data_IF_752424742853
#
_entry.id   IF_752424742853
#
_cell.length_a   1.000
_cell.length_b   1.000
_cell.length_c   1.000
_cell.angle_alpha   90.00
_cell.angle_beta   90.00
_cell.angle_gamma   90.00
#
_symmetry.space_group_name_H-M   'P 1'
#
loop_
_entity.id
_entity.type
_entity.pdbx_description
1 polymer ?
#
# COMPACT_ATOMS: atom_id res chain seq x y z
N UNK A 1 6.66 -3.32 -2.89
CA UNK A 1 5.98 -3.61 -2.26
C UNK A 1 5.54 -2.97 -1.19
N UNK A 2 5.43 -1.68 -0.73
CA UNK A 2 5.13 -1.21 0.57
C UNK A 2 3.90 -0.49 0.82
N UNK A 3 3.90 0.06 1.76
CA UNK A 3 1.88 0.42 2.46
C UNK A 3 2.46 1.72 2.80
N UNK A 4 2.77 2.82 2.14
CA UNK A 4 3.20 4.06 2.43
C UNK A 4 2.44 4.75 3.65
N UNK A 5 2.47 3.92 4.74
CA UNK A 5 1.50 4.78 6.16
C UNK A 5 2.18 6.39 6.38
N UNK A 6 1.50 7.06 5.81
CA UNK A 6 1.63 9.06 5.71
C UNK A 6 0.83 9.20 6.99
N UNK A 7 0.06 8.79 6.93
CA UNK A 7 -0.84 9.25 8.14
C UNK A 7 -1.93 8.04 8.78
N UNK A 8 -2.44 8.37 10.05
CA UNK A 8 -2.98 7.39 11.17
C UNK A 8 -4.45 7.42 9.97
N UNK A 9 -5.10 8.17 9.40
CA UNK A 9 -6.87 8.87 8.72
C UNK A 9 -5.89 8.22 6.82
N UNK A 10 -6.46 7.27 6.75
CA UNK A 10 -6.49 6.44 5.65
C UNK A 10 -6.50 7.81 4.25
N UNK A 11 -7.69 8.30 4.46
CA UNK A 11 -7.94 9.64 3.56
C UNK A 11 -6.85 10.61 3.27
N UNK A 12 -6.59 11.29 4.33
CA UNK A 12 -5.31 11.92 4.68
C UNK A 12 -4.03 11.31 4.21
N UNK A 13 -3.51 9.98 4.49
CA UNK A 13 -2.78 9.69 3.61
C UNK A 13 -2.72 9.35 2.07
N UNK A 14 -3.88 8.72 2.02
CA UNK A 14 -4.13 8.91 0.59
C UNK A 14 -3.74 10.35 -0.55
N UNK A 15 -4.34 11.58 0.17
CA UNK A 15 -4.02 12.86 -0.29
C UNK A 15 -2.46 13.68 -0.13
N UNK A 16 -1.89 12.86 0.79
CA UNK A 16 -0.42 13.10 0.92
C UNK A 16 0.77 12.10 0.48
N UNK A 17 0.04 10.95 -0.64
CA UNK A 17 0.72 10.30 -1.31
C UNK A 17 1.21 11.41 -2.99
N UNK A 18 2.32 11.35 -3.18
CA UNK A 18 3.25 11.76 -4.25
C UNK A 18 2.51 11.49 -5.57
N UNK A 19 2.40 12.01 -6.66
CA UNK A 19 1.63 11.58 -7.88
C UNK A 19 2.09 10.54 -8.43
N UNK A 20 3.40 10.50 -8.28
CA UNK A 20 3.97 9.15 -8.81
C UNK A 20 3.48 7.22 -8.14
N UNK A 21 3.46 8.24 -6.44
CA UNK A 21 2.56 7.00 -5.71
C UNK A 21 1.23 6.59 -5.73
N UNK A 22 0.38 8.02 -6.13
CA UNK A 22 -1.21 7.62 -6.52
C UNK A 22 -1.46 6.99 -7.67
N UNK A 23 -0.41 7.06 -8.67
CA UNK A 23 -0.45 5.95 -9.75
C UNK A 23 -0.54 4.85 -9.68
N UNK A 24 0.69 4.24 -8.85
CA UNK A 24 1.41 3.13 -8.67
C UNK A 24 0.55 2.16 -7.70
N UNK A 25 0.30 2.96 -6.57
CA UNK A 25 -0.41 2.35 -5.70
C UNK A 25 -1.13 1.96 -5.41
N UNK A 26 -2.19 2.47 -6.12
CA UNK A 26 -3.74 2.39 -6.50
C UNK A 26 -3.70 0.48 -7.00
N UNK A 27 -2.64 0.13 -7.79
CA UNK A 27 -2.73 -1.15 -8.26
C UNK A 27 -2.01 -2.30 -7.36
N UNK A 28 -0.86 -1.67 -6.35
CA UNK A 28 -0.09 -2.50 -5.34
C UNK A 28 -0.87 -2.60 -4.32
N UNK A 29 -1.78 -1.81 -3.84
CA UNK A 29 -2.62 -1.68 -2.34
C UNK A 29 -3.72 -2.58 -2.79
N UNK A 30 -4.62 -2.97 -4.35
CA UNK A 30 -5.36 -3.95 -4.46
C UNK A 30 -4.53 -4.94 -5.02
N UNK A 31 -3.72 -5.24 -5.26
CA UNK A 31 -2.25 -6.63 -5.00
C UNK A 31 -2.27 -7.23 -3.50
N UNK A 32 -2.50 -5.96 -2.60
CA UNK A 32 -2.18 -6.92 -1.49
C UNK A 32 -3.13 -7.26 -0.98
N UNK A 33 -4.54 -6.49 -1.10
CA UNK A 33 -5.68 -6.98 -0.55
C UNK A 33 -6.18 -8.13 -1.60
N UNK A 34 -5.71 -8.03 -2.43
CA UNK A 34 -6.49 -9.75 -3.35
C UNK A 34 -5.37 -10.60 -2.99
N UNK A 35 -4.52 -10.23 -2.37
CA UNK A 35 -3.40 -11.62 -2.05
C UNK A 35 -3.80 -11.81 -0.68
N UNK A 36 -3.98 -11.25 0.22
CA UNK A 36 -5.21 -11.43 1.43
C UNK A 36 -5.86 -12.27 1.18
N UNK A 37 -6.84 -12.26 0.23
CA UNK A 37 -7.79 -12.81 -0.19
C UNK A 37 -7.74 -14.36 -0.44
N UNK A 38 -6.95 -14.44 -1.20
CA UNK A 38 -6.26 -15.68 -2.02
C UNK A 38 -5.53 -16.61 -1.30
N UNK A 39 -4.43 -15.93 0.02
CA UNK A 39 -4.02 -16.81 0.88
C UNK A 39 -4.72 -17.19 1.80
N UNK A 40 -5.39 -16.53 1.95
CA UNK A 40 -6.68 -16.68 3.34
C UNK A 40 -7.60 -17.58 2.96
N UNK A 41 -8.14 -17.33 1.98
CA UNK A 41 -9.30 -18.49 1.63
C UNK A 41 -9.24 -19.24 0.44
N UNK A 42 -8.15 -19.18 -0.34
CA UNK A 42 -7.96 -19.91 -1.28
C UNK A 42 -7.94 -21.33 -1.33
N UNK A 43 -7.39 -22.41 -2.21
CA UNK A 43 -6.94 -23.66 -2.10
C UNK A 43 -5.73 -23.24 -2.89
N UNK A 44 -4.40 -23.88 -2.13
CA UNK A 44 -3.34 -24.06 -2.80
C UNK A 44 -2.92 -24.90 -4.22
N UNK A 45 -2.84 -24.87 -5.09
CA UNK A 45 -2.18 -25.27 -6.20
C UNK A 45 -0.52 -24.52 -6.51
N UNK A 46 -0.17 -25.82 -7.99
CA UNK A 46 1.18 -25.56 -8.60
C UNK A 46 0.60 -24.82 -9.96
N UNK A 47 1.13 -23.93 -10.58
CA UNK A 47 1.07 -23.77 -12.21
C UNK A 47 2.80 -23.53 -12.38
N UNK A 48 2.35 -23.19 -14.25
CA UNK A 48 3.72 -22.86 -14.28
C UNK A 48 3.79 -21.21 -15.25
N UNK A 49 4.79 -20.66 -14.75
CA UNK A 49 5.19 -19.08 -15.42
C UNK A 49 4.81 -19.35 -17.34
N UNK A 50 4.74 -18.67 -17.90
CA UNK A 50 5.21 -18.11 -18.91
C UNK A 50 6.68 -19.22 -19.61
N UNK A 51 7.50 -18.77 -18.23
CA UNK A 51 8.67 -19.42 -18.89
C UNK A 51 9.01 -21.43 -18.75
N UNK A 52 7.91 -21.97 -18.38
CA UNK A 52 7.41 -22.73 -17.40
C UNK A 52 8.40 -23.22 -16.11
N UNK A 53 8.86 -22.66 -15.34
CA UNK A 53 9.01 -22.22 -14.09
C UNK A 53 7.81 -22.59 -12.92
N UNK A 54 7.85 -23.71 -12.45
CA UNK A 54 6.86 -24.08 -11.09
C UNK A 54 6.55 -22.49 -10.25
N UNK A 55 5.04 -22.39 -10.54
CA UNK A 55 4.92 -21.57 -9.39
C UNK A 55 3.28 -21.66 -8.26
N UNK A 56 3.54 -21.24 -6.99
CA UNK A 56 2.46 -21.48 -5.98
C UNK A 56 1.36 -20.26 -6.69
N UNK A 57 0.36 -20.97 -6.41
CA UNK A 57 -0.82 -20.10 -6.39
C UNK A 57 -1.76 -20.49 -5.54
N UNK A 58 -3.59 -19.87 -5.56
CA UNK A 58 -4.42 -19.96 -4.78
C UNK A 58 -5.56 -19.81 -5.21
N UNK A 59 -6.10 -19.96 -5.63
CA UNK A 59 -8.00 -20.53 -6.24
C UNK A 59 -8.83 -20.54 -5.42
N UNK A 60 -9.35 -19.43 -5.48
CA UNK A 60 -10.94 -18.79 -4.63
C UNK A 60 -11.66 -20.00 -4.86
N UNK A 61 -12.89 -20.22 -4.14
CA UNK A 61 -13.82 -20.81 -4.29
C UNK A 61 -15.14 -20.18 -4.99
N UNK A 62 -15.29 -19.27 -5.39
CA UNK A 62 -16.52 -17.99 -5.40
C UNK A 62 -15.93 -17.19 -6.95
N UNK A 63 -16.96 -16.11 -7.34
CA UNK A 63 -16.92 -14.88 -7.97
C UNK A 63 -15.41 -14.33 -7.69
N UNK A 64 -14.62 -14.13 -6.67
CA UNK A 64 -13.63 -13.40 -6.23
C UNK A 64 -12.43 -14.17 -7.39
N UNK A 65 -12.43 -15.51 -7.67
CA UNK A 65 -11.23 -16.01 -8.70
C UNK A 65 -11.15 -15.14 -9.89
N UNK A 66 -12.42 -14.81 -10.69
CA UNK A 66 -11.94 -14.16 -12.03
C UNK A 66 -11.69 -12.71 -11.61
N UNK A 67 -12.64 -12.42 -10.56
CA UNK A 67 -12.52 -10.52 -10.18
C UNK A 67 -10.98 -10.30 -9.50
N UNK A 68 -10.51 -10.48 -8.81
CA UNK A 68 -9.36 -10.24 -7.81
C UNK A 68 -7.81 -10.58 -8.54
N UNK A 69 -6.98 -10.01 -8.35
CA UNK A 69 -5.65 -10.28 -8.81
C UNK A 69 -5.28 -11.79 -8.50
N UNK A 70 -3.69 -11.98 -9.14
CA UNK A 70 -3.27 -12.96 -8.54
C UNK A 70 -2.60 -12.59 -7.39
N UNK A 71 -2.62 -13.66 -6.69
CA UNK A 71 -1.44 -13.25 -5.13
C UNK A 71 0.17 -13.41 -5.79
N UNK A 72 0.47 -12.51 -5.50
CA UNK A 72 1.90 -12.62 -5.24
C UNK A 72 3.09 -12.11 -3.45
N UNK A 73 3.95 -12.05 -3.88
CA UNK A 73 5.14 -11.78 -3.10
C UNK A 73 4.79 -11.78 -1.59
N UNK A 74 3.80 -13.28 -0.98
CA UNK A 74 3.22 -13.62 0.22
C UNK A 74 4.22 -13.84 1.53
N UNK A 75 5.70 -13.58 1.26
CA UNK A 75 6.39 -13.13 2.39
C UNK A 75 6.76 -11.88 2.45
N UNK A 76 6.39 -10.96 1.34
CA UNK A 76 6.75 -9.87 2.07
C UNK A 76 6.06 -9.10 3.11
N UNK A 77 6.89 -8.38 4.04
CA UNK A 77 6.31 -7.38 5.34
C UNK A 77 4.83 -6.94 5.30
N UNK A 78 4.58 -6.10 4.10
CA UNK A 78 3.25 -5.56 3.75
C UNK A 78 2.15 -6.39 3.39
N UNK A 79 2.41 -7.31 2.66
CA UNK A 79 1.23 -8.33 2.26
C UNK A 79 0.99 -9.40 3.42
N UNK A 80 2.38 -9.84 4.51
CA UNK A 80 1.77 -10.43 5.33
C UNK A 80 0.86 -9.61 6.79
N UNK A 81 1.41 -8.01 7.01
CA UNK A 81 0.60 -7.12 7.40
C UNK A 81 -0.75 -6.96 7.27
N UNK A 82 -0.71 -7.05 5.76
CA UNK A 82 -2.43 -6.66 5.24
C UNK A 82 -3.35 -7.94 5.73
N UNK A 83 -2.87 -9.29 5.60
CA UNK A 83 -3.83 -10.34 6.01
C UNK A 83 -3.93 -11.35 7.63
N UNK A 84 -2.69 -10.07 8.01
CA UNK A 84 -2.64 -10.54 9.94
C UNK A 84 -3.68 -10.15 10.48
N UNK A 85 -4.74 -9.17 10.37
CA UNK A 85 -5.73 -9.02 11.25
C UNK A 85 -6.67 -7.99 9.91
N UNK A 86 -7.81 -8.32 10.66
CA UNK A 86 -9.10 -7.54 10.29
C UNK A 86 -9.05 -5.68 9.65
N UNK A 87 -8.75 -5.07 10.64
CA UNK A 87 -8.03 -4.12 11.14
C UNK A 87 -7.05 -2.86 10.45
N UNK A 88 -6.04 -4.13 10.00
CA UNK A 88 -4.93 -4.11 9.16
C UNK A 88 -5.41 -3.87 7.65
N UNK A 89 -6.22 -5.08 7.43
CA UNK A 89 -7.21 -5.21 6.14
C UNK A 89 -7.73 -4.14 5.64
N UNK A 90 -9.08 -3.51 6.82
CA UNK A 90 -9.54 -2.38 6.50
C UNK A 90 -8.91 -1.14 6.37
N UNK A 91 -7.81 -0.88 7.21
CA UNK A 91 -7.11 0.29 7.19
C UNK A 91 -6.45 0.41 5.71
N UNK A 92 -5.83 -0.55 4.94
CA UNK A 92 -5.33 -0.78 3.24
C UNK A 92 -6.83 -0.23 2.58
N UNK A 93 -8.19 -1.18 2.67
CA UNK A 93 -8.78 -0.59 1.83
C UNK A 93 -9.69 0.15 1.80
N UNK A 94 -9.63 1.49 3.19
CA UNK A 94 -9.99 2.64 3.00
C UNK A 94 -9.01 3.41 2.51
N UNK A 95 -7.94 3.34 2.50
CA UNK A 95 -6.52 4.05 2.14
C UNK A 95 -6.53 4.02 0.53
N UNK A 96 -6.46 2.40 -0.27
CA UNK A 96 -6.95 2.34 -1.73
C UNK A 96 -8.27 3.15 -2.10
N UNK A 97 -8.79 3.19 -1.09
CA UNK A 97 -10.75 3.38 -2.02
C UNK A 97 -9.76 5.33 -2.12
N UNK A 98 -9.58 5.61 -0.94
CA UNK A 98 -9.63 7.22 -0.78
C UNK A 98 -8.22 7.62 -1.80
N UNK A 99 -7.22 6.46 -2.64
CA UNK A 99 -6.02 6.44 -3.43
C UNK A 99 -6.83 6.60 -4.85
N UNK A 100 -7.98 6.21 -4.95
CA UNK A 100 -8.24 5.81 -6.48
C UNK A 100 -9.30 6.97 -6.75
N UNK A 101 -9.98 7.49 -5.34
CA UNK A 101 -10.51 9.12 -5.73
C UNK A 101 -9.24 9.68 -5.77
N UNK A 102 -8.65 10.01 -5.31
CA UNK A 102 -7.24 11.05 -5.36
C UNK A 102 -6.88 10.99 -6.64
N UNK A 103 -6.96 9.86 -7.32
CA UNK A 103 -6.43 9.50 -8.82
C UNK A 103 -7.26 10.18 -9.78
N UNK A 104 -8.55 9.85 -9.32
CA UNK A 104 -9.89 10.64 -10.16
C UNK A 104 -9.91 12.09 -10.10
N UNK A 105 -9.31 12.70 -8.81
CA UNK A 105 -9.44 13.74 -8.78
C UNK A 105 -8.25 14.59 -9.43
N UNK A 106 -7.20 14.01 -9.19
CA UNK A 106 -6.50 14.19 -10.18
C UNK A 106 -5.93 14.37 -11.77
N UNK A 107 -6.12 13.45 -12.00
CA UNK A 107 -6.32 12.63 -13.45
C UNK A 107 -7.54 12.98 -13.89
N UNK A 108 -8.72 12.95 -13.74
CA UNK A 108 -10.21 13.10 -14.29
C UNK A 108 -10.05 12.21 -14.47
N UNK A 109 -10.05 11.09 -14.51
CA UNK A 109 -10.65 9.30 -15.11
C UNK A 109 -10.64 8.51 -13.57
N UNK A 110 -11.40 7.40 -13.35
CA UNK A 110 -11.46 6.46 -12.66
C UNK A 110 -10.43 5.79 -12.69
N UNK A 111 -9.48 5.10 -11.68
CA UNK A 111 -8.37 4.21 -11.55
C UNK A 111 -9.25 3.25 -12.03
N UNK A 112 -8.79 1.63 -13.00
CA UNK A 112 -9.55 0.43 -13.47
C UNK A 112 -9.46 -0.29 -12.40
N UNK A 113 -8.41 -0.20 -11.70
CA UNK A 113 -8.64 -1.20 -10.37
C UNK A 113 -9.60 -0.98 -9.20
N UNK A 114 -10.44 0.39 -9.18
CA UNK A 114 -11.64 0.42 -8.69
C UNK A 114 -12.73 -0.27 -8.70
N UNK A 115 -12.95 -0.58 -10.27
CA UNK A 115 -13.80 -2.21 -10.39
C UNK A 115 -14.07 -3.49 -9.64
N UNK A 116 -12.68 -3.74 -8.86
CA UNK A 116 -12.23 -5.00 -7.87
C UNK A 116 -12.97 -4.61 -6.37
N UNK A 117 -13.60 -3.54 -6.26
CA UNK A 117 -14.12 -2.89 -5.03
C UNK A 117 -15.40 -3.70 -4.58
N UNK A 118 -16.29 -4.07 -5.66
CA UNK A 118 -17.38 -5.18 -4.94
C UNK A 118 -17.05 -6.52 -4.30
N UNK A 119 -15.83 -7.00 -4.67
CA UNK A 119 -15.20 -8.12 -4.42
C UNK A 119 -13.92 -7.93 -3.12
N UNK A 120 -13.69 -6.45 -2.82
CA UNK A 120 -12.70 -6.51 -1.89
C UNK A 120 -13.69 -5.85 -0.72
N UNK A 121 -14.78 -5.24 -0.87
CA UNK A 121 -15.81 -4.52 0.51
C UNK A 121 -15.54 -5.98 1.34
N UNK A 122 -16.10 -6.96 1.18
CA UNK A 122 -16.10 -8.11 2.50
C UNK A 122 -14.76 -8.83 2.69
N UNK A 123 -14.05 -8.64 3.79
CA UNK A 123 -12.94 -9.17 4.35
C UNK A 123 -12.76 -10.74 3.42
N UNK A 124 -11.76 -10.91 3.74
CA UNK A 124 -11.35 -12.61 3.75
C UNK A 124 -12.17 -13.28 5.11
N UNK A 125 -12.69 -14.24 4.61
CA UNK A 125 -13.19 -15.13 5.49
C UNK A 125 -12.81 -15.71 6.94
N UNK A 126 -11.53 -15.96 6.52
CA UNK A 126 -10.68 -16.57 7.39
C UNK A 126 -9.78 -15.65 7.84
N UNK A 127 -9.77 -14.71 8.00
CA UNK A 127 -8.92 -13.22 8.67
C UNK A 127 -9.33 -13.33 10.28
N UNK A 128 -8.19 -12.91 10.84
CA UNK A 128 -8.33 -12.64 12.50
C UNK A 128 -8.78 -11.45 12.85
N UNK A 129 -9.83 -11.19 13.80
CA UNK A 129 -10.40 -10.25 14.13
C UNK A 129 -9.27 -9.74 15.70
N UNK A 130 -8.78 -8.42 15.39
CA UNK A 130 -7.56 -8.03 16.82
C UNK A 130 -8.02 -7.23 17.78
N UNK A 131 -9.37 -6.44 17.26
CA UNK A 131 -9.69 -4.80 18.12
C UNK A 131 -8.75 -3.51 17.88
N UNK A 132 -7.80 -3.80 17.04
CA UNK A 132 -6.70 -3.02 16.42
C UNK A 132 -5.48 -3.21 15.66
N UNK A 133 -5.28 -2.44 14.73
CA UNK A 133 -4.18 -2.69 13.97
C UNK A 133 -2.83 -2.80 14.83
N UNK A 134 -1.81 -3.63 13.75
CA UNK A 134 -0.86 -4.38 14.40
C UNK A 134 0.04 -3.41 13.71
N UNK A 135 1.69 -3.34 14.16
CA UNK A 135 2.52 -2.11 13.58
C UNK A 135 2.60 -2.21 12.56
N UNK A 136 2.78 -0.83 11.62
CA UNK A 136 3.16 -1.21 10.25
C UNK A 136 4.05 -1.71 9.98
N UNK A 137 4.67 -2.05 9.32
CA UNK A 137 6.39 -2.73 8.94
C UNK A 137 7.00 -2.06 8.39
N UNK A 138 8.11 -1.31 8.78
CA UNK A 138 8.84 -0.75 8.32
C UNK A 138 10.20 -1.00 6.94
N UNK A 139 9.57 -1.12 5.55
CA UNK A 139 10.18 -1.91 4.36
C UNK A 139 10.82 -0.84 3.88
N UNK A 140 12.01 -0.22 4.59
CA UNK A 140 12.83 0.58 3.57
C UNK A 140 14.43 0.60 4.51
N UNK A 141 15.36 1.26 3.99
CA UNK A 141 16.29 1.10 4.35
C UNK A 141 16.93 1.98 5.97
N UNK A 142 17.24 1.02 6.41
CA UNK A 142 17.41 1.46 7.95
C UNK A 142 17.40 3.27 8.28
N UNK A 143 18.32 3.82 7.66
CA UNK A 143 18.25 5.10 7.63
C UNK A 143 17.11 5.80 7.83
N UNK A 144 16.22 5.48 7.28
CA UNK A 144 14.66 6.34 7.03
C UNK A 144 13.90 5.43 8.24
N UNK A 145 14.22 4.58 8.91
CA UNK A 145 13.38 3.61 10.00
C UNK A 145 13.95 4.96 11.21
N UNK A 146 12.10 4.56 12.37
CA UNK A 146 12.03 5.41 13.30
C UNK A 146 11.54 4.53 14.48
N UNK A 147 12.16 4.28 15.48
CA UNK A 147 11.68 3.52 16.58
C UNK A 147 9.94 3.69 16.61
N UNK A 148 9.70 2.59 17.12
CA UNK A 148 7.74 2.99 17.44
C UNK A 148 7.30 4.28 16.64
N UNK A 149 7.93 4.63 15.44
CA UNK A 149 7.23 5.62 14.79
C UNK A 149 7.14 5.83 13.14
N UNK A 150 6.37 3.94 12.68
CA UNK A 150 6.21 3.72 11.08
C UNK A 150 6.11 5.41 10.61
N UNK A 151 5.12 5.93 10.98
CA UNK A 151 4.31 7.31 10.34
C UNK A 151 5.73 8.18 9.89
N UNK A 152 6.71 8.31 10.98
CA UNK A 152 7.63 9.51 10.71
C UNK A 152 8.84 8.81 9.66
N UNK A 153 8.98 7.31 9.79
CA UNK A 153 9.18 6.19 8.90
C UNK A 153 9.15 6.98 7.46
N UNK A 154 8.19 6.26 7.38
CA UNK A 154 7.84 6.83 5.71
C UNK A 154 7.89 8.37 5.08
N UNK A 155 7.91 9.04 6.34
CA UNK A 155 7.81 10.31 5.76
C UNK A 155 9.06 10.85 5.93
N UNK A 156 10.21 10.32 6.41
CA UNK A 156 11.74 10.57 6.06
C UNK A 156 11.69 9.17 5.14
N UNK A 157 11.56 8.16 4.62
CA UNK A 157 11.62 7.86 3.35
C UNK A 157 11.02 8.55 2.24
N UNK A 158 9.93 9.30 2.10
CA UNK A 158 9.98 9.89 1.14
C UNK A 158 10.63 11.43 0.84
N UNK A 159 11.53 12.03 2.00
CA UNK A 159 12.24 13.24 1.91
C UNK A 159 13.50 12.51 1.42
N UNK A 160 14.01 11.07 2.15
CA UNK A 160 15.46 10.81 1.12
C UNK A 160 15.28 10.23 0.36
N UNK A 161 14.28 9.45 -0.23
CA UNK A 161 14.37 8.57 -1.60
C UNK A 161 13.51 8.85 -2.65
N UNK A 162 12.70 10.03 -2.11
CA UNK A 162 11.32 9.98 -3.85
C UNK A 162 11.66 11.98 -3.74
N UNK A 163 12.28 12.47 -3.47
CA UNK A 163 12.22 13.46 -3.72
C UNK A 163 12.61 13.96 -5.17
N UNK A 164 13.00 12.88 -5.86
CA UNK A 164 13.94 13.29 -7.11
C UNK A 164 12.16 13.52 -8.17
N UNK A 165 11.19 12.86 -7.75
CA UNK A 165 10.00 12.77 -8.70
C UNK A 165 8.57 13.42 -7.82
N UNK A 166 8.56 13.51 -6.60
CA UNK A 166 7.82 13.40 -5.54
C UNK A 166 6.76 15.05 -6.21
N UNK A 167 5.50 14.66 -6.43
CA UNK A 167 5.03 16.55 -6.85
C UNK A 167 3.68 15.56 -6.41
N UNK A 168 2.91 17.08 -6.48
CA UNK A 168 1.26 16.63 -5.86
C UNK A 168 0.36 17.90 -6.69
N UNK A 169 0.03 16.96 -7.74
CA UNK A 169 -0.78 17.71 -8.87
C UNK A 169 -2.19 18.21 -8.26
N UNK A 170 -2.57 19.14 -8.54
CA UNK A 170 -3.98 19.58 -7.58
C UNK A 170 -4.27 19.77 -6.04
N UNK A 171 -2.87 19.36 -5.42
CA UNK A 171 -2.05 19.33 -3.90
C UNK A 171 -1.66 20.75 -3.75
N UNK A 172 -1.90 20.94 -2.53
CA UNK A 172 -0.47 21.38 -1.41
C UNK A 172 0.48 20.67 -1.11
N UNK A 173 1.68 20.94 -1.27
CA UNK A 173 2.98 20.23 -1.15
C UNK A 173 3.00 19.60 0.81
N UNK A 174 2.70 18.62 1.20
CA UNK A 174 2.69 18.34 2.37
C UNK A 174 3.30 18.97 3.33
N UNK A 175 3.32 19.98 4.71
CA UNK A 175 3.56 20.24 5.20
C UNK A 175 5.30 20.04 5.75
N UNK A 176 4.73 18.12 6.23
CA UNK A 176 6.02 17.68 6.73
C UNK A 176 7.02 17.43 5.60
N UNK A 177 6.92 17.59 4.07
CA UNK A 177 7.71 17.38 3.56
C UNK A 177 8.33 18.76 2.99
N UNK A 178 8.18 19.91 3.12
CA UNK A 178 8.65 20.99 3.02
C UNK A 178 9.60 21.28 4.05
N UNK A 179 8.95 21.23 5.24
CA UNK A 179 10.40 20.94 6.45
C UNK A 179 11.06 20.49 6.37
N UNK A 180 11.24 18.87 6.22
CA UNK A 180 11.61 17.55 6.25
C UNK A 180 13.12 18.41 4.79
N UNK A 181 12.32 18.97 3.76
CA UNK A 181 13.74 19.33 2.86
C UNK A 181 14.70 20.36 3.37
N UNK A 182 13.85 21.65 4.48
CA UNK A 182 14.51 22.91 4.59
C UNK A 182 15.72 22.64 6.07
N UNK A 183 15.50 21.44 6.47
CA UNK A 183 16.27 20.74 7.67
C UNK A 183 17.12 19.80 6.80
N UNK A 184 17.17 18.97 5.98
CA UNK A 184 18.17 18.35 5.10
C UNK A 184 19.12 18.92 4.46
N UNK A 185 18.89 20.55 4.36
CA UNK A 185 19.80 21.24 3.85
C UNK A 185 20.62 21.79 4.23
N UNK A 186 19.89 22.26 5.72
CA UNK A 186 20.92 23.18 7.24
C UNK A 186 22.15 22.13 7.27
N UNK A 187 21.69 20.72 7.42
CA UNK A 187 22.85 19.93 7.90
C UNK A 187 24.13 19.53 6.95
N UNK A 188 24.16 20.34 5.73
CA UNK A 188 25.29 20.24 5.10
C UNK A 188 26.11 21.20 4.89
N UNK A 189 26.07 21.90 6.11
CA UNK A 189 27.62 23.31 6.22
C UNK A 189 28.83 22.63 6.85
N UNK A 190 29.67 22.08 5.78
CA UNK A 190 30.71 22.44 5.93
C UNK A 190 31.82 21.36 7.20
N UNK A 191 32.59 20.65 7.13
CA UNK A 191 33.53 20.60 7.16
C UNK A 191 34.77 20.03 6.55
#
# INVERSE_FOLDING_TARGET
MNIFYLNEDPRVAAEEHCDKHVCKMTIEYCQLLSTAHRALDGAEYYDKTKNGRKIKRWLLPDERETGLMLGIMLNHPSTIWTRQCAENYDYLLELWINLCYEFEYRYGKKHATLDRLKYLTNRPKNITINNSMTEMPQCMPDYCKVQNNPIQAYKSYYINEKKRFATWKKRQIPNWYVQGLNNGTNGRSVA
#
